data_IF_236512066950
#
_entry.id   IF_236512066950
#
_cell.length_a   1.000
_cell.length_b   1.000
_cell.length_c   1.000
_cell.angle_alpha   90.00
_cell.angle_beta   90.00
_cell.angle_gamma   90.00
#
_symmetry.space_group_name_H-M   'P 1'
#
loop_
_entity.id
_entity.type
_entity.pdbx_description
1 polymer ?
#
# COMPACT_ATOMS: atom_id res chain seq x y z
N UNK A 1 49.06 6.01 34.96
CA UNK A 1 47.62 5.97 34.29
C UNK A 1 48.16 5.69 33.01
N UNK A 2 48.08 5.07 31.99
CA UNK A 2 48.09 5.50 30.49
C UNK A 2 47.00 5.30 29.83
N UNK A 3 46.24 6.43 29.15
CA UNK A 3 45.14 6.36 28.30
C UNK A 3 45.42 5.59 26.85
N UNK A 4 44.72 4.62 26.71
CA UNK A 4 44.90 4.12 25.44
C UNK A 4 44.10 4.82 24.53
N UNK A 5 44.32 5.26 23.49
CA UNK A 5 43.99 5.86 22.52
C UNK A 5 42.56 5.57 21.72
N UNK A 6 41.31 5.94 22.53
CA UNK A 6 39.86 5.41 21.59
C UNK A 6 40.25 5.70 19.76
N UNK A 7 40.23 4.42 19.23
CA UNK A 7 40.03 4.24 18.17
C UNK A 7 38.98 5.27 17.30
N UNK A 8 39.50 6.15 16.23
CA UNK A 8 38.76 6.54 15.39
C UNK A 8 37.99 5.50 14.65
N UNK A 9 36.04 5.89 15.21
CA UNK A 9 35.46 5.14 14.26
C UNK A 9 35.07 5.26 12.86
N UNK A 10 35.46 4.63 12.48
CA UNK A 10 35.25 4.96 10.69
C UNK A 10 34.05 5.32 10.36
N UNK A 11 33.60 6.13 9.41
CA UNK A 11 32.58 7.12 9.25
C UNK A 11 31.51 5.80 9.08
N UNK A 12 30.10 5.65 9.06
CA UNK A 12 29.21 4.86 8.65
C UNK A 12 29.08 4.63 7.27
N UNK A 13 29.58 3.95 6.61
CA UNK A 13 29.10 3.24 4.95
C UNK A 13 27.43 3.02 4.76
N UNK A 14 27.22 3.93 4.73
CA UNK A 14 26.00 3.67 3.97
C UNK A 14 25.79 2.70 2.75
N UNK A 15 24.50 1.63 2.85
CA UNK A 15 24.12 0.27 2.39
C UNK A 15 23.79 0.48 1.16
N UNK A 16 24.12 0.79 -0.07
CA UNK A 16 23.79 0.79 -1.03
C UNK A 16 22.32 0.23 -1.61
N UNK A 17 21.84 -0.67 -0.96
CA UNK A 17 20.27 -1.20 -1.45
C UNK A 17 19.25 -0.44 -0.86
N UNK A 18 19.49 0.43 0.36
CA UNK A 18 18.46 1.58 0.88
C UNK A 18 18.31 2.82 -0.03
N UNK A 19 19.16 3.02 -1.10
CA UNK A 19 18.73 4.20 -1.39
C UNK A 19 18.24 4.06 -3.09
N UNK A 20 18.08 2.32 -3.23
CA UNK A 20 16.85 2.23 -4.63
C UNK A 20 15.80 1.27 -4.63
N UNK A 21 15.63 1.12 -3.42
CA UNK A 21 13.86 0.47 -2.54
C UNK A 21 13.42 1.55 -2.43
N UNK A 22 13.96 2.91 -2.10
CA UNK A 22 13.06 3.94 -1.49
C UNK A 22 12.45 4.91 -2.71
N UNK A 23 13.07 5.22 -3.89
CA UNK A 23 12.42 5.39 -5.15
C UNK A 23 11.07 4.62 -5.76
N UNK A 24 11.98 3.09 -5.35
CA UNK A 24 10.56 2.12 -6.12
C UNK A 24 9.38 2.05 -5.86
N UNK A 25 9.75 2.54 -4.23
CA UNK A 25 7.86 2.43 -3.57
C UNK A 25 7.39 3.99 -3.78
N UNK A 26 8.05 4.48 -3.80
CA UNK A 26 7.59 6.28 -4.34
C UNK A 26 6.68 6.72 -5.47
N UNK A 27 7.62 5.28 -6.80
CA UNK A 27 7.11 5.35 -8.13
C UNK A 27 6.06 4.42 -7.99
N UNK A 28 6.07 3.49 -7.60
CA UNK A 28 4.60 2.51 -7.04
C UNK A 28 3.20 3.72 -6.53
N UNK A 29 3.69 4.63 -5.86
CA UNK A 29 2.42 5.39 -4.82
C UNK A 29 2.19 6.23 -5.75
N UNK A 30 2.67 6.72 -6.60
CA UNK A 30 2.85 7.74 -7.66
C UNK A 30 2.06 7.43 -8.98
N UNK A 31 2.65 5.98 -9.71
CA UNK A 31 1.76 5.36 -10.55
C UNK A 31 0.15 5.23 -9.84
N UNK A 32 -0.19 4.88 -9.02
CA UNK A 32 -1.55 4.51 -8.27
C UNK A 32 -2.27 6.30 -8.22
N UNK A 33 -1.65 6.86 -7.32
CA UNK A 33 -2.00 8.67 -7.69
C UNK A 33 -2.71 8.65 -8.82
N UNK A 34 -1.87 8.86 -10.12
CA UNK A 34 -2.13 8.63 -11.40
C UNK A 34 -3.43 8.25 -12.00
N UNK A 35 -3.19 7.27 -11.54
CA UNK A 35 -4.30 6.28 -11.91
C UNK A 35 -5.57 6.96 -11.66
N UNK A 36 -5.71 7.04 -10.07
CA UNK A 36 -6.95 7.73 -9.32
C UNK A 36 -7.31 9.25 -10.05
N UNK A 37 -6.36 9.81 -10.25
CA UNK A 37 -6.57 11.58 -10.67
C UNK A 37 -7.02 11.19 -12.05
N UNK A 38 -6.54 10.38 -12.95
CA UNK A 38 -6.97 10.23 -13.95
C UNK A 38 -8.76 10.02 -14.30
N UNK A 39 -9.47 8.90 -13.00
CA UNK A 39 -11.01 8.32 -13.24
C UNK A 39 -11.38 10.14 -12.60
N UNK A 40 -10.76 10.54 -11.49
CA UNK A 40 -11.63 11.70 -10.85
C UNK A 40 -11.61 12.77 -12.16
N UNK A 41 -11.23 13.35 -13.01
CA UNK A 41 -10.38 13.96 -14.09
C UNK A 41 -12.25 13.72 -15.44
N UNK A 42 -12.34 12.08 -15.71
CA UNK A 42 -13.07 12.02 -16.58
C UNK A 42 -14.48 11.91 -16.20
N UNK A 43 -14.77 11.25 -14.58
CA UNK A 43 -16.18 11.51 -13.75
C UNK A 43 -16.42 13.30 -13.68
N UNK A 44 -15.30 13.95 -13.44
CA UNK A 44 -16.26 15.48 -13.36
C UNK A 44 -16.43 16.38 -14.74
N UNK A 45 -15.27 15.35 -16.33
CA UNK A 45 -16.07 15.97 -17.30
C UNK A 45 -17.71 15.39 -17.88
N UNK A 46 -18.00 14.09 -17.72
CA UNK A 46 -18.87 13.01 -18.32
C UNK A 46 -20.09 13.77 -16.80
N UNK A 47 -20.12 14.55 -15.56
CA UNK A 47 -21.14 14.78 -14.54
C UNK A 47 -21.66 15.71 -15.67
N UNK A 48 -21.05 16.67 -16.55
CA UNK A 48 -21.57 17.66 -16.95
C UNK A 48 -21.52 19.14 -15.79
N UNK A 49 -20.16 18.70 -14.77
CA UNK A 49 -20.13 19.75 -13.60
C UNK A 49 -19.53 20.56 -13.73
N UNK A 50 -18.55 20.80 -14.91
CA UNK A 50 -17.92 22.46 -15.06
C UNK A 50 -18.97 23.35 -15.43
N UNK A 51 -20.02 23.33 -14.68
CA UNK A 51 -20.82 24.56 -14.91
C UNK A 51 -19.58 26.11 -15.05
N UNK A 52 -19.25 26.56 -15.51
CA UNK A 52 -18.13 27.81 -15.83
C UNK A 52 -17.83 28.85 -14.57
N UNK A 53 -16.88 29.67 -14.30
CA UNK A 53 -16.97 30.15 -13.12
C UNK A 53 -18.32 30.82 -12.78
N UNK A 54 -19.00 31.20 -11.86
CA UNK A 54 -20.06 31.60 -11.72
C UNK A 54 -20.35 33.19 -12.31
N UNK A 55 -20.98 33.23 -13.87
CA UNK A 55 -20.96 34.33 -14.05
C UNK A 55 -22.02 35.70 -13.45
N UNK A 56 -21.52 36.14 -12.93
CA UNK A 56 -22.13 37.44 -11.94
C UNK A 56 -23.26 37.98 -12.79
N UNK A 57 -24.26 37.53 -12.73
CA UNK A 57 -25.71 38.00 -13.30
C UNK A 57 -26.56 37.22 -14.08
N UNK A 58 -27.80 37.43 -13.12
CA UNK A 58 -28.66 38.09 -12.58
C UNK A 58 -29.81 37.77 -11.44
N UNK A 59 -29.89 38.44 -10.82
CA UNK A 59 -30.88 38.47 -9.69
C UNK A 59 -32.14 39.05 -10.41
N UNK A 60 -33.10 38.10 -10.70
CA UNK A 60 -34.41 38.83 -10.57
C UNK A 60 -35.37 37.37 -11.06
N UNK A 61 -36.71 37.31 -10.22
CA UNK A 61 -37.48 36.52 -11.17
C UNK A 61 -38.04 34.98 -10.59
N UNK A 62 -38.98 35.12 -9.14
CA UNK A 62 -39.88 34.28 -9.13
C UNK A 62 -40.05 32.81 -8.92
N UNK A 63 -40.18 32.73 -6.92
CA UNK A 63 -41.52 31.61 -7.00
C UNK A 63 -42.33 31.05 -7.41
N UNK A 64 -42.14 29.65 -8.30
CA UNK A 64 -43.56 29.05 -7.76
C UNK A 64 -43.43 27.37 -7.22
N UNK A 65 -44.04 26.91 -6.80
CA UNK A 65 -43.93 25.51 -6.46
C UNK A 65 -44.11 24.31 -7.05
N UNK A 66 -43.79 23.27 -7.17
CA UNK A 66 -43.60 22.30 -7.68
C UNK A 66 -43.10 20.80 -7.44
N UNK A 67 -43.98 20.08 -6.71
CA UNK A 67 -44.07 18.75 -6.17
C UNK A 67 -43.18 18.18 -7.33
N UNK A 68 -42.28 17.23 -7.04
CA UNK A 68 -41.70 16.31 -8.19
C UNK A 68 -40.54 15.29 -7.13
N UNK A 69 -41.26 14.94 -6.10
CA UNK A 69 -39.84 13.73 -5.24
C UNK A 69 -40.16 12.34 -5.85
N UNK A 70 -41.03 12.36 -6.48
CA UNK A 70 -41.42 10.78 -7.01
C UNK A 70 -41.22 10.26 -8.19
N UNK A 71 -39.94 9.90 -8.86
CA UNK A 71 -39.80 8.98 -9.36
C UNK A 71 -38.64 8.20 -10.32
N UNK A 72 -37.81 7.86 -9.42
CA UNK A 72 -36.54 7.24 -9.04
C UNK A 72 -36.32 6.03 -8.47
N UNK A 73 -37.06 5.30 -8.43
CA UNK A 73 -37.16 3.70 -7.92
C UNK A 73 -37.81 2.62 -8.16
N UNK A 74 -37.69 2.28 -9.17
CA UNK A 74 -37.73 0.76 -10.18
C UNK A 74 -37.54 0.86 -11.56
N UNK A 75 -36.30 0.54 -11.80
CA UNK A 75 -35.23 -0.01 -12.87
C UNK A 75 -34.14 -0.61 -12.53
N UNK A 76 -34.28 -2.14 -12.18
CA UNK A 76 -33.76 -2.97 -11.85
C UNK A 76 -33.20 -4.04 -13.23
N UNK A 77 -32.72 -2.46 -13.57
CA UNK A 77 -31.58 -2.82 -15.01
C UNK A 77 -30.39 -3.38 -14.19
N UNK A 78 -30.21 -4.40 -15.27
CA UNK A 78 -28.78 -5.00 -14.47
C UNK A 78 -27.85 -4.10 -15.47
N UNK A 79 -27.45 -2.66 -14.68
CA UNK A 79 -26.12 -1.55 -15.64
C UNK A 79 -25.36 -2.49 -15.85
N UNK A 80 -25.30 -3.09 -17.49
CA UNK A 80 -24.02 -3.04 -18.03
C UNK A 80 -22.52 -2.64 -17.30
N UNK A 81 -22.37 -3.11 -16.69
CA UNK A 81 -21.16 -2.35 -15.52
C UNK A 81 -20.30 -1.98 -16.75
N UNK A 82 -19.63 -1.02 -17.01
CA UNK A 82 -18.71 -0.57 -17.45
C UNK A 82 -17.39 -1.27 -18.06
N UNK A 83 -16.74 -1.49 -19.54
CA UNK A 83 -15.87 -2.07 -19.36
C UNK A 83 -14.95 -1.59 -18.82
N UNK A 84 -14.04 -1.88 -18.17
CA UNK A 84 -12.95 -0.91 -17.59
C UNK A 84 -11.69 -1.28 -18.84
N UNK A 85 -11.40 0.26 -18.90
CA UNK A 85 -10.47 0.05 -20.30
C UNK A 85 -9.08 -0.84 -19.97
N UNK A 86 -8.41 -1.07 -21.18
CA UNK A 86 -7.46 -2.48 -21.17
C UNK A 86 -6.22 -1.72 -20.36
N UNK A 87 -5.58 -0.56 -21.13
CA UNK A 87 -5.06 0.44 -20.35
C UNK A 87 -5.09 0.51 -18.49
N UNK A 88 -6.14 0.87 -17.79
CA UNK A 88 -6.21 0.70 -16.74
C UNK A 88 -6.16 -0.44 -15.73
N UNK A 89 -6.53 -1.53 -16.81
CA UNK A 89 -6.38 -3.30 -15.94
C UNK A 89 -5.43 -3.11 -16.27
N UNK A 90 -4.23 -2.58 -16.54
CA UNK A 90 -3.04 -2.91 -16.70
C UNK A 90 -1.58 -2.20 -15.83
N UNK A 91 -2.42 -0.83 -15.85
CA UNK A 91 -1.86 -0.42 -14.43
C UNK A 91 -2.41 -0.40 -12.86
N UNK A 92 -3.63 -1.14 -12.89
CA UNK A 92 -3.63 -2.12 -11.80
C UNK A 92 -2.94 -3.29 -11.56
N UNK A 93 -2.85 -3.79 -13.00
CA UNK A 93 -1.98 -5.60 -12.48
C UNK A 93 -0.55 -4.81 -12.29
N UNK A 94 0.02 -3.84 -12.73
CA UNK A 94 1.17 -3.21 -12.68
C UNK A 94 1.67 -2.91 -10.65
N UNK A 95 0.71 -2.20 -10.63
CA UNK A 95 0.92 -2.15 -8.93
C UNK A 95 0.55 -3.20 -8.18
N UNK A 96 -0.28 -4.11 -8.18
CA UNK A 96 -0.33 -4.98 -7.64
C UNK A 96 0.63 -6.34 -8.00
N UNK A 97 1.34 -6.01 -8.86
CA UNK A 97 2.61 -7.09 -8.99
C UNK A 97 4.12 -6.21 -8.46
N UNK A 98 4.07 -5.11 -8.27
CA UNK A 98 5.13 -4.03 -7.75
C UNK A 98 4.87 -4.45 -6.37
N UNK A 99 3.51 -3.70 -5.33
CA UNK A 99 3.78 -4.38 -4.26
C UNK A 99 3.66 -5.81 -3.66
N UNK A 100 3.52 -6.83 -4.89
CA UNK A 100 3.69 -8.13 -4.11
C UNK A 100 5.24 -8.67 -4.44
N UNK A 101 5.96 -7.83 -5.30
CA UNK A 101 7.49 -8.53 -5.64
C UNK A 101 8.17 -7.44 -3.87
N UNK A 102 7.73 -6.29 -3.94
CA UNK A 102 8.49 -5.81 -2.66
C UNK A 102 8.21 -6.58 -0.94
N UNK A 103 7.00 -7.02 -1.31
CA UNK A 103 6.73 -7.84 0.10
C UNK A 103 7.37 -9.65 -0.02
N UNK A 104 6.92 -9.86 -1.40
CA UNK A 104 7.71 -11.37 -1.47
C UNK A 104 9.60 -11.32 -1.47
N UNK A 105 10.13 -9.70 -1.43
CA UNK A 105 11.64 -9.82 -0.89
C UNK A 105 11.61 -9.31 0.51
N UNK A 106 10.67 -8.98 1.23
CA UNK A 106 10.97 -8.90 2.28
C UNK A 106 10.30 -10.04 3.09
N UNK A 107 9.23 -11.25 3.06
CA UNK A 107 9.14 -12.06 2.94
C UNK A 107 10.26 -13.10 2.88
N UNK A 108 10.96 -13.20 1.91
CA UNK A 108 11.90 -14.06 1.63
C UNK A 108 13.23 -14.07 2.78
N UNK A 109 13.89 -12.38 3.08
CA UNK A 109 14.59 -11.92 3.89
C UNK A 109 14.02 -12.49 5.13
N UNK A 110 12.72 -12.45 5.69
CA UNK A 110 12.51 -12.86 7.00
C UNK A 110 12.84 -14.69 7.43
N UNK A 111 12.15 -15.40 5.55
CA UNK A 111 13.02 -17.12 5.96
C UNK A 111 14.18 -16.72 5.88
N UNK A 112 14.75 -16.19 5.72
CA UNK A 112 16.61 -16.38 5.65
C UNK A 112 16.55 -15.54 7.36
N UNK A 113 16.14 -15.51 7.63
CA UNK A 113 16.33 -14.79 9.17
C UNK A 113 16.01 -15.36 10.36
N UNK A 114 14.85 -16.55 9.73
CA UNK A 114 14.31 -17.77 10.54
C UNK A 114 15.46 -19.04 10.53
N UNK A 115 15.39 -19.70 9.15
CA UNK A 115 16.72 -20.18 8.91
C UNK A 115 17.88 -20.06 9.64
N UNK A 116 18.25 -18.85 9.70
CA UNK A 116 19.53 -18.30 10.26
C UNK A 116 19.58 -18.64 11.94
N UNK A 117 18.57 -18.25 12.43
CA UNK A 117 18.02 -18.60 13.73
C UNK A 117 17.81 -19.51 14.26
N UNK A 118 17.36 -20.63 13.61
CA UNK A 118 17.51 -22.14 13.66
C UNK A 118 18.80 -22.99 13.65
N UNK A 119 19.51 -22.30 12.80
CA UNK A 119 21.02 -22.92 12.92
C UNK A 119 21.97 -22.38 13.93
N UNK A 120 21.11 -21.63 14.99
CA UNK A 120 22.13 -20.81 15.53
C UNK A 120 22.60 -21.39 17.19
N UNK A 121 23.98 -21.39 17.65
CA UNK A 121 23.70 -22.74 19.07
C UNK A 121 23.33 -21.63 19.58
N UNK A 122 23.05 -22.51 21.35
CA UNK A 122 22.37 -22.31 22.36
C UNK A 122 23.89 -21.11 23.08
N UNK A 123 23.36 -20.11 23.58
CA UNK A 123 22.28 -19.26 23.78
C UNK A 123 21.92 -18.24 22.89
N UNK A 124 23.02 -18.33 21.56
CA UNK A 124 22.25 -17.54 20.60
C UNK A 124 21.16 -17.87 19.66
N UNK A 125 20.67 -19.20 19.95
CA UNK A 125 19.45 -19.06 19.42
C UNK A 125 18.17 -18.87 20.37
N UNK A 126 17.86 -17.33 19.74
CA UNK A 126 16.79 -16.35 20.27
C UNK A 126 16.71 -15.87 19.29
N UNK A 127 16.01 -14.50 19.93
CA UNK A 127 15.76 -13.27 18.75
C UNK A 127 17.05 -12.63 18.71
N UNK A 128 16.91 -12.38 16.93
CA UNK A 128 18.34 -11.62 16.83
C UNK A 128 18.27 -10.40 17.02
N UNK A 129 19.60 -9.63 17.63
CA UNK A 129 19.62 -8.16 17.80
C UNK A 129 19.97 -7.37 17.26
N UNK A 130 19.07 -6.46 17.15
CA UNK A 130 19.77 -5.24 15.81
C UNK A 130 19.79 -3.89 16.72
N UNK A 131 21.17 -3.17 16.71
CA UNK A 131 21.82 -2.50 17.60
C UNK A 131 21.47 -2.48 18.80
N UNK A 132 21.62 -3.61 19.64
CA UNK A 132 21.79 -4.39 21.15
C UNK A 132 19.80 -4.10 21.36
N UNK A 133 19.30 -4.35 20.57
CA UNK A 133 17.70 -4.52 20.92
C UNK A 133 17.17 -5.88 20.06
N UNK A 134 15.61 -6.54 20.88
CA UNK A 134 15.17 -7.61 19.93
C UNK A 134 15.09 -6.77 18.45
N UNK A 135 15.34 -7.38 17.18
CA UNK A 135 14.76 -6.79 16.00
C UNK A 135 13.33 -7.12 15.72
N UNK A 136 12.29 -5.48 15.42
CA UNK A 136 11.06 -5.45 15.07
C UNK A 136 11.06 -6.20 14.02
N UNK A 137 11.81 -6.64 13.11
CA UNK A 137 12.23 -7.64 12.03
C UNK A 137 11.15 -8.92 12.50
N UNK A 138 11.79 -9.63 13.95
CA UNK A 138 11.52 -10.80 14.25
C UNK A 138 9.81 -10.82 14.59
N UNK A 139 8.71 -10.62 13.74
CA UNK A 139 7.02 -11.04 13.98
C UNK A 139 6.57 -11.62 12.53
N UNK A 140 5.54 -12.49 12.62
CA UNK A 140 5.07 -13.23 11.76
C UNK A 140 4.39 -12.19 10.86
N UNK A 141 4.09 -10.97 10.95
CA UNK A 141 3.20 -9.97 10.27
C UNK A 141 3.90 -10.23 8.59
N UNK A 142 5.14 -10.23 8.54
CA UNK A 142 6.03 -10.15 7.20
C UNK A 142 5.49 -11.25 6.73
N UNK A 143 5.31 -12.56 6.78
CA UNK A 143 4.94 -13.82 6.17
C UNK A 143 3.74 -13.77 5.94
N UNK A 144 2.36 -12.95 6.50
CA UNK A 144 1.11 -12.89 6.31
C UNK A 144 1.14 -11.98 5.16
N UNK A 145 1.61 -10.44 5.48
CA UNK A 145 1.89 -10.07 4.25
C UNK A 145 2.22 -10.01 2.86
N UNK A 146 3.32 -11.02 3.01
CA UNK A 146 3.75 -11.68 1.71
C UNK A 146 2.72 -12.71 1.12
N UNK A 147 2.53 -13.50 1.75
CA UNK A 147 1.37 -14.29 1.63
C UNK A 147 -0.37 -13.60 0.73
N UNK A 148 -0.88 -12.46 1.57
CA UNK A 148 -1.55 -11.49 0.78
C UNK A 148 -0.96 -10.64 0.08
N UNK A 149 0.01 -10.65 -0.51
CA UNK A 149 0.72 -9.76 -1.92
C UNK A 149 0.53 -11.00 -2.71
N UNK A 150 1.10 -12.58 -2.58
CA UNK A 150 0.97 -13.26 -3.44
C UNK A 150 -0.78 -13.22 -4.35
N UNK A 151 -1.12 -13.35 -3.12
CA UNK A 151 -2.61 -13.59 -3.54
C UNK A 151 -3.28 -12.45 -4.29
N UNK A 152 -2.64 -11.05 -4.13
CA UNK A 152 -3.11 -9.95 -4.70
C UNK A 152 -2.33 -9.52 -5.87
N UNK A 153 -1.15 -10.11 -6.00
CA UNK A 153 -0.45 -10.55 -7.48
C UNK A 153 -1.51 -11.41 -8.42
N UNK A 154 -1.91 -12.81 -7.94
CA UNK A 154 -2.86 -13.43 -8.92
C UNK A 154 -4.23 -12.79 -8.87
N UNK A 155 -4.58 -12.00 -7.97
CA UNK A 155 -5.70 -11.05 -7.92
C UNK A 155 -7.14 -12.09 -7.80
N UNK A 156 -6.67 -12.77 -6.82
CA UNK A 156 -7.50 -13.87 -6.40
C UNK A 156 -8.21 -12.70 -5.01
N UNK A 157 -9.35 -12.97 -4.58
CA UNK A 157 -10.31 -12.39 -3.50
C UNK A 157 -9.69 -11.12 -3.64
N UNK A 158 -9.17 -10.16 -4.52
CA UNK A 158 -8.67 -9.17 -4.25
C UNK A 158 -9.00 -7.99 -3.65
N UNK A 159 -10.44 -7.62 -3.20
CA UNK A 159 -10.83 -6.71 -2.47
C UNK A 159 -10.46 -7.21 -0.66
N UNK A 160 -11.18 -8.29 -0.17
CA UNK A 160 -10.62 -8.76 1.17
C UNK A 160 -9.11 -8.68 1.34
N UNK A 161 -8.52 -9.34 0.14
CA UNK A 161 -6.48 -9.31 0.11
C UNK A 161 -6.16 -7.89 0.45
N UNK A 162 -6.35 -7.38 -0.33
CA UNK A 162 -6.15 -5.65 -0.19
C UNK A 162 -7.00 -5.16 1.17
N UNK A 163 -7.95 -5.65 1.60
CA UNK A 163 -7.97 -4.77 3.27
C UNK A 163 -7.31 -5.63 4.45
N UNK A 164 -7.10 -7.11 4.41
CA UNK A 164 -5.97 -7.37 5.01
C UNK A 164 -4.91 -7.31 4.73
N UNK A 165 -4.54 -6.85 3.79
CA UNK A 165 -2.83 -6.15 3.52
C UNK A 165 -2.77 -5.28 4.66
N UNK A 166 -3.94 -3.94 4.35
CA UNK A 166 -3.87 -2.63 4.63
C UNK A 166 -3.65 -2.92 5.76
N UNK A 167 -4.48 -3.84 6.72
CA UNK A 167 -4.62 -3.81 7.97
C UNK A 167 -3.40 -4.64 8.47
N UNK A 168 -2.87 -5.48 8.28
CA UNK A 168 -1.89 -6.73 8.86
C UNK A 168 -0.11 -5.38 8.31
N UNK A 169 -0.43 -4.65 7.51
CA UNK A 169 0.64 -3.52 7.54
C UNK A 169 0.15 -2.51 8.02
N UNK A 170 -0.66 -1.91 8.84
CA UNK A 170 -0.57 -0.86 9.73
C UNK A 170 -0.46 -1.05 11.02
N UNK A 171 -1.11 -2.70 11.48
CA UNK A 171 -0.42 -3.71 12.84
C UNK A 171 0.88 -3.69 13.01
N UNK A 172 1.68 -3.65 11.84
CA UNK A 172 3.03 -3.95 11.92
C UNK A 172 3.87 -2.75 12.23
N UNK A 173 3.57 -1.52 11.55
CA UNK A 173 3.70 -0.59 11.89
C UNK A 173 3.32 0.20 13.08
N UNK A 174 2.30 -0.11 13.85
CA UNK A 174 1.91 0.41 14.71
C UNK A 174 2.69 -0.42 16.01
N UNK A 175 2.74 -1.93 15.76
CA UNK A 175 3.19 -2.97 16.89
C UNK A 175 4.66 -2.74 16.98
N UNK A 176 5.42 -2.90 15.49
CA UNK A 176 6.85 -3.42 15.58
C UNK A 176 7.59 -2.52 15.41
N UNK A 177 7.06 -0.86 14.55
CA UNK A 177 7.75 0.35 14.40
C UNK A 177 7.33 1.78 14.81
N UNK A 178 7.31 1.61 16.90
CA UNK A 178 7.34 2.76 17.57
C UNK A 178 8.40 3.78 17.56
N UNK A 179 8.43 4.64 16.80
CA UNK A 179 9.33 5.51 16.35
C UNK A 179 9.50 6.93 17.59
N UNK A 180 7.67 7.11 17.95
CA UNK A 180 7.36 7.60 18.87
C UNK A 180 8.56 7.52 20.07
N UNK A 181 8.74 5.78 20.54
CA UNK A 181 9.24 5.56 22.04
C UNK A 181 10.29 6.42 22.09
N UNK A 182 10.51 7.35 23.11
CA UNK A 182 11.22 7.62 23.92
C UNK A 182 12.56 6.76 24.20
N UNK A 183 13.96 6.78 23.76
CA UNK A 183 15.29 5.98 24.32
C UNK A 183 15.62 5.32 23.32
N UNK A 184 15.29 5.30 22.09
CA UNK A 184 16.04 4.92 20.80
C UNK A 184 17.77 4.50 21.24
N UNK A 185 18.74 3.59 20.60
CA UNK A 185 20.06 3.44 21.58
C UNK A 185 20.93 4.02 20.37
N UNK A 186 20.49 4.69 19.46
CA UNK A 186 21.67 5.64 18.70
C UNK A 186 20.68 6.24 17.92
N UNK A 187 20.67 7.44 16.91
CA UNK A 187 20.10 7.79 15.81
C UNK A 187 19.80 7.03 14.79
N UNK A 188 20.74 6.04 14.35
CA UNK A 188 20.76 5.11 12.77
C UNK A 188 19.50 4.21 13.55
N UNK A 189 18.95 3.88 14.54
CA UNK A 189 17.82 3.01 14.68
C UNK A 189 16.57 3.87 14.89
N UNK A 190 16.72 5.21 15.70
CA UNK A 190 15.57 5.88 15.70
C UNK A 190 14.85 6.23 13.92
N UNK A 191 16.18 6.49 12.74
CA UNK A 191 15.57 6.79 11.89
C UNK A 191 15.14 5.01 11.10
N UNK A 192 15.80 4.45 10.95
CA UNK A 192 15.49 2.76 10.73
C UNK A 192 14.01 2.82 11.36
N UNK A 193 13.94 2.71 12.32
CA UNK A 193 12.11 2.55 12.86
C UNK A 193 10.81 3.33 12.20
N UNK A 194 11.60 4.43 12.10
CA UNK A 194 10.85 5.76 11.42
C UNK A 194 10.50 5.52 10.41
N UNK A 195 11.79 4.97 8.95
CA UNK A 195 11.72 4.65 7.78
C UNK A 195 10.74 3.67 7.44
N UNK A 196 10.60 2.23 8.23
CA UNK A 196 9.96 1.32 8.00
C UNK A 196 8.51 1.35 8.66
N UNK A 197 8.01 2.46 9.54
CA UNK A 197 6.73 3.04 9.63
C UNK A 197 6.03 3.31 8.36
N UNK A 198 6.73 4.37 8.05
CA UNK A 198 5.95 5.42 6.94
C UNK A 198 5.96 4.51 5.90
N UNK A 199 7.07 3.32 5.37
CA UNK A 199 7.14 2.66 4.35
C UNK A 199 5.62 1.36 4.38
N UNK A 200 5.23 1.33 5.41
CA UNK A 200 4.40 0.50 5.73
C UNK A 200 2.75 1.23 5.27
N UNK A 201 2.97 2.04 6.17
CA UNK A 201 1.51 2.96 6.11
C UNK A 201 1.77 3.53 4.50
N UNK A 202 2.51 3.63 3.49
CA UNK A 202 2.15 3.88 2.27
C UNK A 202 2.30 2.69 2.13
N UNK A 203 2.68 1.70 1.68
CA UNK A 203 1.90 0.53 0.98
C UNK A 203 0.42 0.27 1.95
N UNK A 204 0.14 0.26 2.77
CA UNK A 204 -1.24 0.22 3.49
C UNK A 204 -2.23 1.32 2.20
N UNK A 205 -1.65 2.37 2.38
CA UNK A 205 -2.43 3.45 1.42
C UNK A 205 -2.29 2.73 0.46
N UNK A 206 -1.86 2.00 -0.74
CA UNK A 206 -1.68 1.75 -1.79
C UNK A 206 -2.57 0.42 -2.02
N UNK A 207 -2.84 -0.25 -1.04
CA UNK A 207 -3.36 -1.76 -1.10
C UNK A 207 -5.34 -1.10 -0.81
N UNK A 208 -5.16 -0.09 0.20
CA UNK A 208 -6.48 0.51 0.15
C UNK A 208 -7.36 1.43 -1.27
N UNK A 209 -6.16 1.72 -1.82
CA UNK A 209 -6.49 1.89 -3.32
C UNK A 209 -6.94 1.13 -3.97
N UNK A 210 -6.01 0.05 -3.97
CA UNK A 210 -6.19 -1.04 -4.47
C UNK A 210 -7.66 -1.42 -4.62
N UNK A 211 -7.81 -1.63 -3.35
CA UNK A 211 -9.03 -2.16 -2.86
C UNK A 211 -10.61 -1.35 -3.33
N UNK A 212 -10.55 -0.14 -3.50
CA UNK A 212 -11.07 0.48 -4.14
C UNK A 212 -11.52 1.07 -5.81
N UNK A 213 -10.35 0.94 -5.71
CA UNK A 213 -10.01 0.56 -7.28
C UNK A 213 -10.62 -0.54 -8.12
N UNK A 214 -10.37 -1.72 -7.55
CA UNK A 214 -11.20 -3.13 -7.77
C UNK A 214 -9.73 -3.85 -8.29
N UNK A 215 -9.82 -4.95 -8.76
CA UNK A 215 -8.55 -5.83 -9.21
C UNK A 215 -7.91 -5.86 -10.77
N UNK A 216 -9.27 -4.62 -11.65
CA UNK A 216 -9.13 -4.83 -13.04
C UNK A 216 -9.36 -5.97 -13.70
N UNK A 217 -9.23 -5.80 -14.91
CA UNK A 217 -9.81 -6.94 -16.25
C UNK A 217 -8.95 -8.42 -16.18
N UNK A 218 -7.37 -8.11 -15.55
CA UNK A 218 -6.54 -9.10 -15.37
C UNK A 218 -6.61 -9.68 -14.65
N UNK A 219 -7.46 -9.59 -13.54
CA UNK A 219 -7.46 -10.23 -12.12
C UNK A 219 -8.40 -11.91 -12.67
N UNK A 220 -7.62 -12.84 -11.99
CA UNK A 220 -8.47 -14.36 -11.84
C UNK A 220 -9.76 -14.32 -11.50
N UNK A 221 -10.42 -13.12 -10.58
CA UNK A 221 -11.36 -12.92 -10.37
C UNK A 221 -12.56 -12.41 -11.19
N UNK A 222 -11.66 -12.16 -12.34
CA UNK A 222 -12.21 -11.69 -13.38
C UNK A 222 -13.09 -12.15 -14.13
N UNK A 223 -12.09 -14.13 -14.41
CA UNK A 223 -12.67 -14.66 -15.58
C UNK A 223 -13.71 -15.51 -15.53
N UNK A 224 -14.57 -15.84 -14.26
CA UNK A 224 -15.88 -16.41 -13.67
C UNK A 224 -17.21 -15.64 -14.92
N UNK A 225 -16.63 -14.45 -14.34
CA UNK A 225 -17.78 -12.80 -14.70
C UNK A 225 -17.46 -12.74 -16.47
N UNK A 226 -17.26 -13.39 -16.80
CA UNK A 226 -16.55 -12.94 -18.58
C UNK A 226 -17.32 -13.98 -18.93
N UNK A 227 -17.17 -15.30 -18.58
CA UNK A 227 -17.91 -16.62 -19.13
C UNK A 227 -19.20 -16.50 -18.88
N UNK A 228 -19.74 -16.24 -18.05
CA UNK A 228 -20.67 -15.94 -17.96
C UNK A 228 -22.14 -15.17 -19.10
N UNK A 229 -21.13 -14.59 -19.80
CA UNK A 229 -21.71 -13.47 -20.51
C UNK A 229 -21.58 -14.07 -22.46
N UNK A 230 -20.65 -14.61 -22.30
CA UNK A 230 -21.08 -15.83 -23.65
C UNK A 230 -22.15 -16.78 -23.59
#
# INVERSE_FOLDING_TARGET
MSQSPKPLLAPPVSRPTELLVKPLAVCGTAALLLAASVRDARHARSAGAWAGPPTAGNADEDDHGGSSAACVMAAGGRRARPRTSARRSALLLAGRVLMALLLAFSGWMQVQRLAARAAAPPPAAGTTQHYGRSDPHDNPLVLIQCALAALLALGLATRPAAAALAGALVLEAAACWRFWERGAPNVAYAQHVREHFFVDLGLAGGALLLMALGAGGFAVDAIPAARKRQ
#
